data_IF_286198996392
#
_entry.id   IF_286198996392
#
_cell.length_a   1.000
_cell.length_b   1.000
_cell.length_c   1.000
_cell.angle_alpha   90.00
_cell.angle_beta   90.00
_cell.angle_gamma   90.00
#
_symmetry.space_group_name_H-M   'P 1'
#
loop_
_entity.id
_entity.type
_entity.pdbx_description
1 polymer ?
#
# COMPACT_ATOMS: atom_id res chain seq x y z
N UNK A 1 16.44 -0.65 -14.80
CA UNK A 1 16.25 -1.15 -13.62
C UNK A 1 17.65 -0.41 -12.80
N UNK A 2 17.36 0.92 -12.21
CA UNK A 2 18.30 1.22 -11.24
C UNK A 2 19.16 0.78 -10.17
N UNK A 3 20.45 1.16 -10.07
CA UNK A 3 20.87 0.73 -8.32
C UNK A 3 20.04 1.17 -7.68
N UNK A 4 19.64 0.36 -6.40
CA UNK A 4 19.17 0.75 -5.42
C UNK A 4 19.48 1.69 -4.98
N UNK A 5 21.01 2.05 -4.72
CA UNK A 5 21.40 3.13 -4.04
C UNK A 5 21.56 4.38 -4.82
N UNK A 6 20.50 4.47 -6.05
CA UNK A 6 20.48 5.94 -7.08
C UNK A 6 19.01 6.21 -6.58
N UNK A 7 17.86 5.73 -5.85
CA UNK A 7 17.05 5.49 -5.98
C UNK A 7 16.95 6.85 -4.34
N UNK A 8 15.08 7.31 -4.42
CA UNK A 8 15.40 8.31 -3.11
C UNK A 8 14.85 7.44 -1.80
N UNK A 9 15.48 8.47 -0.95
CA UNK A 9 15.97 7.33 0.49
C UNK A 9 14.35 8.01 1.42
N UNK A 10 13.63 7.88 1.95
CA UNK A 10 12.85 7.94 3.16
C UNK A 10 12.73 7.10 4.54
N UNK A 11 13.63 7.90 5.29
CA UNK A 11 13.24 7.54 7.05
C UNK A 11 12.74 7.41 7.84
N UNK A 12 12.20 6.37 8.88
CA UNK A 12 11.11 6.39 9.49
C UNK A 12 11.22 6.05 10.84
N UNK A 13 10.40 6.19 11.43
CA UNK A 13 10.68 5.28 12.75
C UNK A 13 9.62 4.54 13.10
N UNK A 14 10.40 3.51 13.39
CA UNK A 14 9.14 2.32 13.69
C UNK A 14 8.68 2.41 14.83
N UNK A 15 7.62 2.04 15.74
CA UNK A 15 6.98 1.22 16.94
C UNK A 15 8.24 -0.06 16.81
N UNK A 16 8.07 -0.05 18.44
CA UNK A 16 8.80 -1.16 19.14
C UNK A 16 8.51 -2.56 18.60
N UNK A 17 8.89 -3.43 18.30
CA UNK A 17 8.31 -4.89 17.36
C UNK A 17 7.85 -4.65 16.21
N UNK A 18 8.01 -3.42 15.15
CA UNK A 18 7.72 -3.83 14.19
C UNK A 18 8.63 -3.83 12.79
N UNK A 19 9.39 -3.53 13.62
CA UNK A 19 11.02 -4.06 12.45
C UNK A 19 11.07 -5.09 12.34
N UNK A 20 10.73 -6.04 13.49
CA UNK A 20 11.08 -7.74 13.73
C UNK A 20 9.75 -8.10 13.05
N UNK A 21 8.75 -7.99 12.99
CA UNK A 21 7.58 -8.13 11.92
C UNK A 21 7.69 -8.65 11.28
N UNK A 22 8.60 -6.98 10.10
CA UNK A 22 8.98 -6.51 9.04
C UNK A 22 9.87 -7.51 8.25
N UNK A 23 10.96 -7.75 9.46
CA UNK A 23 12.11 -8.89 9.01
C UNK A 23 11.45 -10.49 8.71
N UNK A 24 10.89 -10.78 9.83
CA UNK A 24 10.04 -11.78 9.15
C UNK A 24 9.36 -12.01 8.01
N UNK A 25 8.71 -11.04 7.80
CA UNK A 25 7.82 -11.50 6.93
C UNK A 25 8.63 -11.01 5.56
N UNK A 26 9.90 -10.36 5.56
CA UNK A 26 11.20 -9.94 4.58
C UNK A 26 11.71 -11.96 4.45
N UNK A 27 11.67 -12.58 5.17
CA UNK A 27 12.37 -13.50 4.87
C UNK A 27 11.81 -14.77 4.70
N UNK A 28 10.06 -14.55 5.08
CA UNK A 28 8.91 -15.64 4.76
C UNK A 28 8.54 -15.73 3.15
N UNK A 29 9.02 -14.26 2.40
CA UNK A 29 8.83 -14.27 1.23
C UNK A 29 10.00 -13.85 0.32
N UNK A 30 11.40 -14.52 0.90
CA UNK A 30 12.17 -14.45 0.29
C UNK A 30 12.53 -12.93 -0.23
N UNK A 31 12.26 -12.09 0.00
CA UNK A 31 12.69 -10.70 -0.23
C UNK A 31 13.28 -9.73 0.43
N UNK A 32 13.63 -8.20 0.36
CA UNK A 32 14.67 -7.51 1.02
C UNK A 32 13.10 -6.97 2.47
N UNK A 33 13.09 -6.08 3.06
CA UNK A 33 12.65 -5.47 3.75
C UNK A 33 12.24 -4.46 3.02
N UNK A 34 12.82 -3.67 2.46
CA UNK A 34 12.52 -3.05 1.87
C UNK A 34 11.57 -3.10 0.57
N UNK A 35 11.47 -4.10 -0.20
CA UNK A 35 10.53 -4.94 -0.56
C UNK A 35 9.25 -5.43 -0.10
N UNK A 36 9.27 -5.45 1.06
CA UNK A 36 8.42 -5.67 1.83
C UNK A 36 7.51 -4.31 2.22
N UNK A 37 8.28 -3.22 2.44
CA UNK A 37 7.78 -2.34 2.96
C UNK A 37 6.89 -1.44 1.11
N UNK A 38 7.85 -1.62 0.42
CA UNK A 38 7.45 -0.82 -0.35
C UNK A 38 6.20 -1.05 -1.01
N UNK A 39 6.10 -2.81 -1.66
CA UNK A 39 4.61 -3.48 -1.67
C UNK A 39 3.44 -3.19 -0.95
N UNK A 40 3.74 -2.60 0.62
CA UNK A 40 2.68 -2.64 1.55
C UNK A 40 2.07 -1.12 1.16
N UNK A 41 2.79 -0.40 1.11
CA UNK A 41 2.83 0.81 0.63
C UNK A 41 1.92 1.08 -1.04
N UNK A 42 2.17 0.41 -1.91
CA UNK A 42 1.48 0.19 -2.75
C UNK A 42 0.32 -0.18 -3.25
N UNK A 43 -0.01 -0.94 -1.97
CA UNK A 43 -1.12 -2.04 -1.73
C UNK A 43 -2.11 -0.91 -0.93
N UNK A 44 -1.40 -0.18 -0.27
CA UNK A 44 -2.11 0.63 0.82
C UNK A 44 -2.60 1.49 -0.63
N UNK A 45 -1.41 2.26 -1.27
CA UNK A 45 -2.65 3.20 -2.04
C UNK A 45 -2.96 2.94 -2.93
N UNK A 46 -3.31 1.76 -3.94
CA UNK A 46 -3.98 1.19 -5.10
C UNK A 46 -5.39 0.82 -4.39
N UNK A 47 -5.71 0.17 -3.02
CA UNK A 47 -6.58 -0.03 -2.07
C UNK A 47 -7.31 0.59 -2.11
N UNK A 48 -6.56 2.40 -1.82
CA UNK A 48 -7.92 3.58 -1.27
C UNK A 48 -7.91 4.30 -2.79
N UNK A 49 -7.11 3.78 -3.91
CA UNK A 49 -7.95 4.27 -5.52
C UNK A 49 -9.08 3.61 -5.60
N UNK A 50 -8.82 1.97 -5.46
CA UNK A 50 -10.31 1.13 -5.77
C UNK A 50 -11.31 1.44 -4.85
N UNK A 51 -11.18 1.83 -3.61
CA UNK A 51 -11.96 2.23 -2.67
C UNK A 51 -13.01 3.26 -3.12
N UNK A 52 -12.39 4.47 -3.54
CA UNK A 52 -12.53 5.72 -4.61
C UNK A 52 -13.75 5.37 -5.47
N UNK A 53 -13.16 5.01 -6.24
CA UNK A 53 -13.86 4.72 -7.26
C UNK A 53 -15.16 4.01 -7.14
N UNK A 54 -14.90 2.63 -6.25
CA UNK A 54 -16.27 2.22 -5.62
C UNK A 54 -17.39 2.81 -5.12
N UNK A 55 -17.30 4.00 -4.29
CA UNK A 55 -17.56 4.98 -3.89
C UNK A 55 -18.48 5.65 -4.80
N UNK A 56 -17.79 6.36 -5.27
CA UNK A 56 -18.43 7.06 -6.90
C UNK A 56 -19.47 6.45 -7.60
N UNK A 57 -18.89 4.87 -7.80
CA UNK A 57 -20.15 4.05 -9.18
C UNK A 57 -21.36 3.59 -7.82
N UNK A 58 -20.74 3.76 -6.05
CA UNK A 58 -22.24 3.46 -5.57
C UNK A 58 -22.97 4.81 -5.22
N UNK A 59 -22.26 6.00 -5.41
CA UNK A 59 -23.07 7.41 -5.19
C UNK A 59 -23.78 7.25 -6.63
N UNK A 60 -23.42 7.74 -7.36
CA UNK A 60 -24.20 7.24 -9.07
C UNK A 60 -25.10 6.36 -9.26
N UNK A 61 -25.21 5.13 -8.38
CA UNK A 61 -25.95 4.35 -8.75
C UNK A 61 -27.16 4.60 -7.59
N UNK A 62 -26.82 5.27 -6.74
CA UNK A 62 -28.00 5.84 -5.97
C UNK A 62 -28.63 7.09 -6.23
N UNK A 63 -28.16 7.82 -6.80
CA UNK A 63 -28.61 8.69 -7.61
C UNK A 63 -29.94 8.90 -8.46
N UNK A 64 -29.04 7.95 -9.41
CA UNK A 64 -30.58 7.28 -10.44
C UNK A 64 -31.38 6.36 -10.14
N UNK A 65 -31.20 5.52 -8.72
CA UNK A 65 -32.42 5.25 -8.04
C UNK A 65 -33.37 6.64 -7.53
N UNK A 66 -32.93 7.57 -7.06
CA UNK A 66 -33.71 8.24 -6.34
C UNK A 66 -34.32 9.60 -7.55
N UNK A 67 -33.71 9.21 -8.53
CA UNK A 67 -34.41 10.19 -10.15
C UNK A 67 -35.07 9.47 -10.11
N UNK A 68 -35.36 7.99 -10.05
CA UNK A 68 -36.38 7.03 -11.26
C UNK A 68 -37.62 6.93 -10.27
#
# INVERSE_FOLDING_TARGET
>A
MGDSRQLDKFVVRLPDGLRERMAYAAQTQHTSMNSVIIRALESYLDGQEHQKILLEALSEKLERLEEA
#
